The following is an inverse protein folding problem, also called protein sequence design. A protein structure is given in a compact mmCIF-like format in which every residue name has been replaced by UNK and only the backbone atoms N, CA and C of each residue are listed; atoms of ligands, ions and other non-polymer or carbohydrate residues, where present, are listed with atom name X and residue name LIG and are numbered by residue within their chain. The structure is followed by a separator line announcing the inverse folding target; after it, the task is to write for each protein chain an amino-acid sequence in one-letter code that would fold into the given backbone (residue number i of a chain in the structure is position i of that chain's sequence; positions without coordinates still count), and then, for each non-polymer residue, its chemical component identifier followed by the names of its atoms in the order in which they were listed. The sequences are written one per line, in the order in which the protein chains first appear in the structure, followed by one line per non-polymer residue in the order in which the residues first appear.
data_IF_380493618385
#
_entry.id   IF_380493618385
#
_cell.length_a   1.000
_cell.length_b   1.000
_cell.length_c   1.000
_cell.angle_alpha   90.00
_cell.angle_beta   90.00
_cell.angle_gamma   90.00
#
_symmetry.space_group_name_H-M   'P 1'
#
loop_
_entity.id
_entity.type
_entity.pdbx_description
1 polymer ?
#
# COMPACT_ATOMS: atom_id res chain seq x y z
N UNK A 1 -12.44 3.01 -16.65
CA UNK A 1 -10.56 2.20 -16.30
C UNK A 1 -9.60 2.96 -15.40
N UNK A 2 -9.33 2.36 -14.55
CA UNK A 2 -8.30 3.69 -13.57
C UNK A 2 -7.01 3.99 -14.01
N UNK A 3 -6.39 5.59 -13.40
CA UNK A 3 -5.17 5.31 -14.19
C UNK A 3 -4.15 5.71 -13.70
N UNK A 4 -4.42 5.51 -12.35
CA UNK A 4 -3.14 5.87 -11.26
C UNK A 4 -3.55 4.37 -9.93
N UNK A 5 -2.44 3.87 -10.19
CA UNK A 5 -2.51 2.37 -9.23
C UNK A 5 -1.52 2.30 -8.44
N UNK A 6 -1.84 2.38 -7.32
CA UNK A 6 -0.74 2.74 -5.88
C UNK A 6 -0.94 1.64 -5.30
N UNK A 7 0.16 1.33 -4.31
CA UNK A 7 0.49 0.29 -3.48
C UNK A 7 0.80 0.96 -1.97
N UNK A 8 -0.10 1.16 -1.20
CA UNK A 8 0.39 1.68 0.21
C UNK A 8 0.62 0.46 1.40
N UNK A 9 1.78 0.24 1.82
CA UNK A 9 2.22 -0.50 2.60
C UNK A 9 1.41 0.02 3.49
N UNK A 10 1.74 -1.06 5.06
CA UNK A 10 0.86 -0.53 6.22
C UNK A 10 -0.51 0.13 5.72
N UNK A 11 -1.31 0.07 4.75
CA UNK A 11 -2.74 0.62 4.55
C UNK A 11 -3.58 0.99 5.71
N UNK A 12 -3.57 -0.53 6.64
CA UNK A 12 -4.46 -0.75 7.67
C UNK A 12 -4.40 0.28 8.57
N UNK A 13 -3.44 1.12 8.77
CA UNK A 13 -3.03 1.68 10.03
C UNK A 13 -3.34 3.24 10.35
N UNK A 14 -3.49 3.93 10.99
CA UNK A 14 -3.91 5.04 11.07
C UNK A 14 -4.08 5.88 10.05
N UNK A 15 -2.30 6.42 9.81
CA UNK A 15 -1.74 7.25 9.20
C UNK A 15 -1.76 6.20 7.69
N UNK A 16 -1.54 5.06 7.23
CA UNK A 16 -2.09 4.63 5.93
C UNK A 16 -3.35 4.95 5.64
N UNK A 17 -4.24 4.75 6.21
CA UNK A 17 -5.57 4.76 6.16
C UNK A 17 -5.70 6.27 5.90
N UNK A 18 -5.00 7.07 6.58
CA UNK A 18 -5.38 9.03 6.14
C UNK A 18 -4.84 9.04 4.62
N UNK A 19 -3.53 8.60 4.10
CA UNK A 19 -2.72 8.68 3.36
C UNK A 19 -3.73 8.19 2.33
N UNK A 20 -4.76 6.75 2.14
CA UNK A 20 -5.34 5.96 0.80
C UNK A 20 -6.38 7.30 0.90
N UNK A 21 -7.49 7.37 2.22
CA UNK A 21 -8.60 8.17 1.60
C UNK A 21 -7.96 9.91 1.16
N UNK A 22 -6.82 10.13 1.50
CA UNK A 22 -6.65 10.89 0.24
C UNK A 22 -6.00 11.08 -0.74
N UNK A 23 -6.23 10.11 -1.16
CA UNK A 23 -6.07 9.44 -2.49
C UNK A 23 -6.84 9.22 -3.41
N UNK A 24 -7.43 8.30 -2.69
CA UNK A 24 -8.85 7.46 -3.13
C UNK A 24 -10.10 8.67 -4.41
N UNK A 25 -10.39 7.90 -5.46
CA UNK A 25 -11.20 9.07 -6.22
C UNK A 25 -11.52 7.69 -7.28
N UNK A 26 -12.24 8.34 -8.47
CA UNK A 26 -12.77 7.04 -9.54
C UNK A 26 -11.77 6.68 -10.18
N UNK A 27 -10.51 7.55 -10.44
CA UNK A 27 -9.43 7.13 -11.23
C UNK A 27 -8.41 6.60 -10.42
N UNK A 28 -8.60 6.11 -9.03
CA UNK A 28 -7.42 5.46 -8.46
C UNK A 28 -8.00 3.92 -8.19
N UNK A 29 -7.19 3.40 -8.46
CA UNK A 29 -6.58 1.73 -8.05
C UNK A 29 -6.01 1.40 -6.97
N UNK A 30 -5.97 1.08 -5.45
CA UNK A 30 -5.40 1.06 -4.69
C UNK A 30 -5.03 -0.49 -3.93
N UNK A 31 -4.18 -0.86 -3.98
CA UNK A 31 -3.77 -2.03 -3.08
C UNK A 31 -3.40 -1.71 -1.47
N UNK A 32 -4.25 -2.16 -0.64
CA UNK A 32 -3.69 -1.87 0.47
C UNK A 32 -2.92 -3.01 1.50
N UNK A 33 -1.82 -2.82 2.00
CA UNK A 33 -0.94 -3.97 2.36
C UNK A 33 -1.36 -3.69 3.77
N UNK A 34 -1.62 -5.23 4.34
CA UNK A 34 -1.63 -4.97 6.11
C UNK A 34 -1.26 -6.44 6.55
N UNK A 35 -0.82 -6.30 8.07
CA UNK A 35 -0.09 -7.29 8.33
C UNK A 35 -0.86 -8.55 9.03
N UNK A 36 -1.63 -8.01 10.18
CA UNK A 36 -2.61 -8.72 11.21
C UNK A 36 -4.24 -8.15 11.37
N UNK A 37 -4.33 -7.11 10.99
CA UNK A 37 -5.40 -6.48 11.19
C UNK A 37 -6.66 -6.73 9.55
N UNK A 38 -6.88 -7.66 9.54
CA UNK A 38 -7.81 -8.08 8.20
C UNK A 38 -9.27 -6.98 8.37
N UNK A 39 -10.03 -6.95 9.54
CA UNK A 39 -10.98 -6.09 10.40
C UNK A 39 -10.76 -4.73 9.78
N UNK A 40 -9.60 -4.31 10.17
CA UNK A 40 -9.50 -2.98 9.89
C UNK A 40 -8.98 -2.62 8.38
N UNK A 41 -8.49 -3.53 7.55
CA UNK A 41 -7.86 -3.38 6.18
C UNK A 41 -9.51 -3.79 5.11
N UNK A 42 -10.55 -4.76 5.86
CA UNK A 42 -11.83 -4.50 5.19
C UNK A 42 -12.26 -3.38 5.44
N UNK A 43 -12.42 -2.72 6.70
CA UNK A 43 -13.18 -1.49 7.02
C UNK A 43 -12.88 -0.70 5.85
N UNK A 44 -11.58 -0.10 5.92
CA UNK A 44 -10.88 0.69 5.01
C UNK A 44 -11.31 0.53 3.82
N UNK A 45 -11.26 -1.03 3.05
CA UNK A 45 -11.37 -0.83 1.72
C UNK A 45 -12.99 -0.55 1.61
N UNK A 46 -13.71 -0.48 2.49
CA UNK A 46 -15.08 0.05 1.70
C UNK A 46 -15.20 1.57 2.13
N UNK A 47 -14.83 2.10 3.11
CA UNK A 47 -14.61 3.87 3.02
C UNK A 47 -13.98 4.03 1.43
N UNK A 48 -12.77 3.33 1.03
CA UNK A 48 -12.05 3.97 -0.03
C UNK A 48 -12.84 3.66 -1.32
N UNK A 49 -13.53 2.46 -1.02
CA UNK A 49 -14.50 1.74 -2.41
C UNK A 49 -15.91 2.96 -2.69
N UNK A 50 -16.28 3.51 -1.55
CA UNK A 50 -17.44 4.53 -1.64
C UNK A 50 -17.02 5.84 -1.87
N UNK A 51 -15.65 6.12 -2.04
CA UNK A 51 -14.59 7.29 -2.64
C UNK A 51 -14.57 6.83 -4.26
N UNK A 52 -14.78 5.67 -4.74
CA UNK A 52 -14.76 5.58 -6.44
C UNK A 52 -13.88 5.00 -6.51
N UNK A 53 -12.84 4.12 -6.13
CA UNK A 53 -11.52 3.56 -6.07
C UNK A 53 -11.86 2.00 -6.12
N UNK A 54 -10.90 1.66 -6.79
CA UNK A 54 -10.93 0.28 -6.88
C UNK A 54 -9.82 -0.06 -5.43
N UNK A 55 -10.04 -1.36 -5.02
CA UNK A 55 -9.27 -1.77 -3.74
C UNK A 55 -8.90 -2.73 -3.47
N UNK A 56 -7.65 -3.37 -3.80
CA UNK A 56 -7.47 -4.81 -2.97
C UNK A 56 -6.84 -4.99 -1.55
N UNK A 57 -6.86 -6.25 -1.09
CA UNK A 57 -6.09 -6.27 0.11
C UNK A 57 -5.37 -7.02 -0.28
N UNK A 58 -4.17 -7.12 0.30
CA UNK A 58 -2.63 -8.37 0.60
C UNK A 58 -2.24 -8.21 1.63
N UNK A 59 -2.38 -9.50 2.39
CA UNK A 59 -1.48 -9.35 3.88
C UNK A 59 -0.53 -10.24 3.07
N UNK A 60 0.91 -9.81 3.87
CA UNK A 60 2.33 -9.34 3.82
C UNK A 60 3.19 -9.51 5.21
N UNK A 61 4.59 -10.59 5.48
CA UNK A 61 4.66 -10.04 6.30
C UNK A 61 6.30 -9.03 5.75
N UNK A 62 6.03 -7.70 5.56
CA UNK A 62 7.69 -7.25 5.21
C UNK A 62 8.62 -7.30 5.81
N UNK A 63 8.73 -8.12 6.88
CA UNK A 63 10.05 -8.51 6.86
C UNK A 63 10.61 -9.70 6.00
N UNK A 64 9.82 -10.32 5.63
CA UNK A 64 10.08 -11.76 4.45
C UNK A 64 10.09 -11.24 3.31
N UNK A 65 11.31 -11.35 2.57
CA UNK A 65 12.07 -10.75 1.35
C UNK A 65 10.82 -10.86 -0.03
N UNK A 66 10.96 -12.57 -0.06
CA UNK A 66 9.69 -13.21 -0.49
C UNK A 66 8.35 -12.65 -0.59
N UNK A 67 7.60 -12.25 0.33
CA UNK A 67 6.29 -12.31 0.79
C UNK A 67 6.29 -10.36 0.01
N UNK A 68 7.01 -9.82 0.42
CA UNK A 68 7.81 -8.19 -0.24
C UNK A 68 7.72 -8.16 -1.59
N UNK A 69 8.38 -9.10 -2.17
CA UNK A 69 8.03 -9.40 -3.71
C UNK A 69 6.90 -9.64 -4.46
N UNK A 70 6.34 -10.54 -3.49
CA UNK A 70 4.54 -11.28 -3.97
C UNK A 70 4.44 -10.37 -3.96
N UNK A 71 3.96 -9.59 -2.73
CA UNK A 71 3.25 -8.52 -2.36
C UNK A 71 2.99 -7.47 -3.91
N UNK A 72 3.73 -6.93 -4.49
CA UNK A 72 4.57 -5.88 -5.53
C UNK A 72 3.91 -6.75 -7.20
N UNK A 73 4.26 -7.76 -6.91
CA UNK A 73 3.20 -8.79 -7.84
C UNK A 73 2.48 -8.97 -8.08
N UNK A 74 1.67 -9.22 -7.44
CA UNK A 74 0.09 -9.09 -6.71
C UNK A 74 -0.85 -8.34 -7.33
N UNK A 75 -0.08 -7.04 -6.56
CA UNK A 75 -0.51 -5.52 -6.64
C UNK A 75 -0.54 -5.22 -8.36
N UNK A 76 0.82 -5.05 -8.61
CA UNK A 76 0.90 -4.89 -10.27
C UNK A 76 0.01 -6.07 -11.22
N UNK A 77 -0.60 -7.37 -11.06
CA UNK A 77 -1.35 -8.36 -11.31
C UNK A 77 -2.79 -7.62 -11.16
N UNK A 78 -3.40 -7.45 -10.19
CA UNK A 78 -4.49 -7.18 -9.88
C UNK A 78 -4.99 -5.47 -10.55
N UNK A 79 -4.03 -4.77 -10.16
CA UNK A 79 -4.31 -3.60 -10.61
C UNK A 79 -4.17 -3.13 -12.14
N UNK A 80 -3.48 -3.92 -12.78
CA UNK A 80 -3.07 -4.30 -13.68
C UNK A 80 -2.05 -2.80 -14.59
N UNK A 81 -0.96 -2.82 -13.51
CA UNK A 81 0.32 -2.15 -13.36
C UNK A 81 0.37 -1.27 -12.12
N UNK A 82 1.17 -0.87 -12.24
CA UNK A 82 1.66 0.11 -10.22
C UNK A 82 2.30 1.06 -10.92
N UNK A 83 2.20 2.10 -10.81
CA UNK A 83 2.45 3.56 -10.79
C UNK A 83 3.27 4.22 -9.39
N UNK A 84 2.57 3.88 -8.02
CA UNK A 84 3.36 4.80 -6.79
C UNK A 84 3.00 3.62 -6.28
N UNK A 85 4.37 3.46 -5.31
CA UNK A 85 4.40 2.69 -4.18
C UNK A 85 4.87 3.71 -2.80
N UNK A 86 3.39 3.55 -1.75
CA UNK A 86 4.03 4.56 -0.77
C UNK A 86 3.99 3.53 0.42
N UNK A 87 5.47 3.45 0.75
CA UNK A 87 5.93 3.03 1.89
C UNK A 87 6.08 3.47 2.89
N UNK A 88 4.59 3.14 3.77
CA UNK A 88 4.19 3.48 5.01
C UNK A 88 4.66 2.98 6.12
N UNK A 89 3.88 1.66 6.09
CA UNK A 89 5.00 0.60 7.27
C UNK A 89 6.08 0.64 7.45
N UNK A 90 7.22 0.67 7.05
CA UNK A 90 8.44 0.59 7.47
C UNK A 90 8.73 2.11 8.19
N UNK A 91 8.45 3.08 8.11
CA UNK A 91 8.60 4.74 8.60
C UNK A 91 8.63 4.38 9.77
N UNK A 92 8.00 3.09 10.74
CA UNK A 92 8.36 2.81 12.05
C UNK A 92 9.41 2.27 12.38
N UNK A 93 9.74 1.62 11.45
CA UNK A 93 10.91 0.74 12.10
C UNK A 93 12.11 1.84 12.62
N UNK A 94 12.17 1.50 13.58
CA UNK A 94 12.71 2.32 14.65
C UNK A 94 14.15 2.84 14.28
N UNK A 95 15.34 1.80 14.24
CA UNK A 95 16.60 2.15 14.63
C UNK A 95 16.86 3.03 13.01
N UNK A 96 16.54 2.48 12.37
CA UNK A 96 17.20 2.96 10.93
C UNK A 96 16.05 3.07 9.79
N UNK A 97 15.24 4.51 10.86
CA UNK A 97 14.49 4.95 9.73
C UNK A 97 15.14 6.03 8.50
N UNK A 98 16.15 6.76 9.65
CA UNK A 98 16.99 6.93 8.24
C UNK A 98 17.56 6.31 6.92
N UNK A 99 18.23 5.26 7.56
CA UNK A 99 18.56 4.34 7.00
C UNK A 99 17.26 3.81 5.53
N UNK A 100 16.90 3.38 6.21
CA UNK A 100 15.81 3.35 5.20
C UNK A 100 15.25 4.19 4.18
N UNK A 101 14.97 5.53 4.74
CA UNK A 101 14.38 6.15 4.09
C UNK A 101 15.05 6.48 3.09
N UNK A 102 16.60 6.71 3.08
CA UNK A 102 17.57 6.69 1.83
C UNK A 102 17.19 5.64 1.36
N UNK A 103 17.51 4.54 1.21
CA UNK A 103 17.88 3.20 0.69
C UNK A 103 16.10 2.90 0.02
N UNK A 104 15.02 2.91 0.73
CA UNK A 104 13.79 2.45 -0.01
C UNK A 104 13.51 3.19 -0.83
N UNK A 105 13.47 4.97 -0.26
CA UNK A 105 12.69 5.94 -1.42
C UNK A 105 13.37 5.30 -2.74
N UNK A 106 14.80 5.39 -2.88
CA UNK A 106 15.47 5.64 -3.86
C UNK A 106 14.96 4.50 -4.65
N UNK A 107 14.64 3.39 -4.17
CA UNK A 107 14.40 1.83 -4.65
C UNK A 107 13.17 1.90 -5.19
N UNK A 108 12.10 2.65 -4.58
CA UNK A 108 11.01 2.44 -5.33
C UNK A 108 10.51 3.83 -5.67
N UNK A 109 11.46 4.84 -6.47
CA UNK A 109 11.53 5.44 -7.32
C UNK A 109 12.11 5.30 -8.78
N UNK A 110 12.85 4.12 -8.62
CA UNK A 110 13.40 3.35 -9.54
C UNK A 110 12.17 2.41 -10.03
#
# INVERSE_FOLDING_TARGET
MKTKKIVITGGATRIGAAIAKSLADYETSLTIHYNKSITKALKLKRELEKLGSEVYLIKADLNNFKQTQLLLKLAYKKMKGLDCLINNASLFENDNLQNFTDKSFVKHLN
#
